data_IF_056590156857
#
_entry.id   IF_056590156857
#
_cell.length_a   1.000
_cell.length_b   1.000
_cell.length_c   1.000
_cell.angle_alpha   90.00
_cell.angle_beta   90.00
_cell.angle_gamma   90.00
#
_symmetry.space_group_name_H-M   'P 1'
#
loop_
_entity.id
_entity.type
_entity.pdbx_description
1 polymer ?
#
# COMPACT_ATOMS: atom_id res chain seq x y z
N UNK A 1 20.38 -42.06 -40.93
CA UNK A 1 20.32 -40.34 -40.54
C UNK A 1 19.96 -40.30 -39.22
N UNK A 2 20.42 -40.17 -38.00
CA UNK A 2 19.88 -40.18 -36.77
C UNK A 2 19.97 -38.36 -36.59
N UNK A 3 18.84 -38.38 -36.15
CA UNK A 3 18.43 -36.67 -35.93
C UNK A 3 18.93 -36.75 -34.16
N UNK A 4 20.04 -36.05 -33.34
CA UNK A 4 20.18 -35.73 -32.30
C UNK A 4 19.32 -34.63 -31.64
N UNK A 5 18.63 -35.30 -30.76
CA UNK A 5 17.43 -34.13 -30.44
C UNK A 5 17.95 -33.49 -28.97
N UNK A 6 18.70 -32.49 -28.86
CA UNK A 6 20.19 -31.75 -27.77
C UNK A 6 18.35 -30.63 -27.20
N UNK A 7 18.24 -31.66 -25.76
CA UNK A 7 17.58 -31.52 -24.78
C UNK A 7 18.00 -30.20 -24.00
N UNK A 8 17.37 -29.19 -24.40
CA UNK A 8 17.69 -27.62 -23.72
C UNK A 8 17.24 -27.93 -22.00
N UNK A 9 17.62 -28.12 -21.17
CA UNK A 9 16.75 -28.16 -19.80
C UNK A 9 16.35 -26.93 -19.14
N UNK A 10 15.03 -26.77 -19.02
CA UNK A 10 13.85 -26.06 -19.02
C UNK A 10 14.82 -25.61 -17.82
N UNK A 11 15.34 -25.00 -16.90
CA UNK A 11 15.61 -24.02 -15.69
C UNK A 11 14.16 -23.73 -15.41
N UNK A 12 13.76 -24.21 -14.48
CA UNK A 12 12.80 -24.45 -13.64
C UNK A 12 12.72 -22.95 -12.48
N UNK A 13 12.54 -21.90 -13.45
CA UNK A 13 12.45 -20.60 -12.53
C UNK A 13 11.96 -21.08 -10.85
N UNK A 14 12.68 -21.03 -10.17
CA UNK A 14 12.08 -20.75 -8.52
C UNK A 14 10.84 -19.68 -8.40
N UNK A 15 10.10 -20.48 -8.20
CA UNK A 15 9.05 -18.98 -7.68
C UNK A 15 9.35 -18.35 -6.79
N UNK A 16 10.62 -17.29 -6.78
CA UNK A 16 10.71 -16.61 -5.30
C UNK A 16 9.35 -16.46 -4.75
N UNK A 17 9.24 -16.35 -3.61
CA UNK A 17 8.40 -16.23 -2.85
C UNK A 17 8.34 -14.77 -2.29
N UNK A 18 7.22 -13.89 -2.89
CA UNK A 18 7.33 -12.40 -3.16
C UNK A 18 6.87 -12.78 -1.37
N UNK A 19 6.75 -11.75 -0.85
CA UNK A 19 6.23 -11.19 0.57
C UNK A 19 5.35 -10.39 0.56
N UNK A 20 4.33 -10.94 1.42
CA UNK A 20 3.46 -10.13 1.14
C UNK A 20 2.93 -9.22 2.64
N UNK A 21 3.01 -7.88 2.64
CA UNK A 21 1.93 -6.78 3.15
C UNK A 21 0.99 -6.56 3.45
N UNK A 22 0.26 -6.71 4.77
CA UNK A 22 -1.32 -6.14 4.80
C UNK A 22 -1.03 -5.09 5.49
N UNK A 23 -2.10 -3.90 4.92
CA UNK A 23 -1.96 -2.75 5.07
C UNK A 23 -3.36 -1.99 4.69
N UNK A 24 -3.71 -1.74 6.86
CA UNK A 24 -4.94 -1.15 6.85
C UNK A 24 -5.12 -0.26 7.32
N UNK A 25 -6.15 0.76 6.77
CA UNK A 25 -6.69 1.74 7.47
C UNK A 25 -8.01 1.70 8.38
N UNK A 26 -8.07 2.42 9.38
CA UNK A 26 -9.46 2.13 10.26
C UNK A 26 -10.30 2.56 9.80
N UNK A 27 -10.31 3.52 8.90
CA UNK A 27 -11.66 4.14 7.97
C UNK A 27 -12.53 3.02 7.06
N UNK A 28 -11.60 1.98 6.78
CA UNK A 28 -12.44 1.06 6.13
C UNK A 28 -13.54 0.99 6.67
N UNK A 29 -13.34 0.93 8.36
CA UNK A 29 -14.25 -0.07 9.10
C UNK A 29 -15.37 1.31 9.89
N UNK A 30 -16.28 2.19 8.85
CA UNK A 30 -17.01 3.13 9.33
C UNK A 30 -18.03 2.76 8.60
N UNK A 31 -19.33 3.42 8.76
CA UNK A 31 -20.39 2.85 8.04
C UNK A 31 -20.38 3.70 6.39
N UNK A 32 -20.31 4.73 6.61
CA UNK A 32 -20.13 5.95 5.36
C UNK A 32 -18.36 6.15 5.40
N UNK A 33 -18.12 6.29 3.94
CA UNK A 33 -16.89 6.65 3.99
C UNK A 33 -16.83 8.25 3.86
N UNK A 34 -15.50 8.64 4.26
CA UNK A 34 -15.40 10.26 4.35
C UNK A 34 -14.54 10.53 3.33
N UNK A 35 -15.17 11.36 2.27
CA UNK A 35 -14.26 11.59 1.17
C UNK A 35 -13.25 12.56 1.13
N UNK A 36 -13.27 12.95 2.51
CA UNK A 36 -11.92 13.91 2.78
C UNK A 36 -11.62 14.18 4.03
N UNK A 37 -10.57 13.69 4.38
CA UNK A 37 -10.27 14.05 5.85
C UNK A 37 -8.84 15.05 5.56
N UNK A 38 -8.76 15.90 6.61
CA UNK A 38 -7.82 16.77 6.52
C UNK A 38 -7.03 16.24 7.86
N UNK A 39 -5.61 16.60 7.80
CA UNK A 39 -4.49 16.07 8.84
C UNK A 39 -5.28 16.46 10.19
N UNK A 40 -5.21 16.08 11.26
CA UNK A 40 -5.61 16.05 12.93
C UNK A 40 -7.07 16.51 12.53
N UNK A 41 -7.69 16.85 12.23
CA UNK A 41 -9.44 16.88 11.67
C UNK A 41 -10.37 15.61 11.20
N UNK A 42 -10.91 14.90 12.77
CA UNK A 42 -12.07 13.76 12.40
C UNK A 42 -13.03 14.43 12.28
N UNK A 43 -13.55 14.40 10.74
CA UNK A 43 -14.90 15.21 10.83
C UNK A 43 -15.75 13.99 11.62
N UNK A 44 -16.90 14.82 12.12
CA UNK A 44 -17.79 14.20 12.79
C UNK A 44 -19.31 14.42 12.06
N UNK A 45 -19.48 13.67 11.20
CA UNK A 45 -20.37 13.67 10.73
C UNK A 45 -21.15 12.40 10.87
N UNK A 46 -23.02 12.77 10.42
CA UNK A 46 -23.73 11.65 10.58
C UNK A 46 -23.57 10.50 9.39
N UNK A 47 -22.95 9.37 9.65
CA UNK A 47 -22.93 8.02 8.82
C UNK A 47 -21.41 7.81 9.29
N UNK A 48 -20.72 8.44 9.99
CA UNK A 48 -19.54 7.92 10.17
C UNK A 48 -18.83 6.93 11.45
N UNK A 49 -20.23 6.42 11.69
CA UNK A 49 -19.94 5.63 12.47
C UNK A 49 -19.48 4.20 12.49
N UNK A 50 -18.43 3.75 13.43
CA UNK A 50 -17.67 2.75 13.25
C UNK A 50 -18.23 1.38 13.04
N UNK A 51 -17.91 0.35 12.69
CA UNK A 51 -18.42 -0.64 12.83
C UNK A 51 -18.47 -1.57 13.88
N UNK A 52 -19.21 -2.45 14.54
CA UNK A 52 -19.30 -3.24 15.57
C UNK A 52 -18.22 -3.74 15.65
N UNK A 53 -17.89 -4.15 16.96
CA UNK A 53 -16.13 -4.21 17.28
C UNK A 53 -16.33 -5.81 16.85
N UNK A 54 -17.27 -7.08 16.81
CA UNK A 54 -17.18 -8.18 16.84
C UNK A 54 -17.24 -8.12 14.70
N UNK A 55 -17.76 -7.31 14.12
CA UNK A 55 -17.91 -7.33 12.86
C UNK A 55 -16.23 -7.04 12.04
N UNK A 56 -15.77 -5.75 12.88
CA UNK A 56 -14.30 -5.57 12.79
C UNK A 56 -13.06 -6.76 12.61
N UNK A 57 -13.40 -7.47 14.24
CA UNK A 57 -12.40 -8.90 14.27
C UNK A 57 -13.51 -9.74 13.28
N UNK A 58 -14.17 -9.96 13.08
CA UNK A 58 -14.16 -11.16 12.14
C UNK A 58 -13.70 -10.74 10.67
N UNK A 59 -13.67 -9.83 10.15
CA UNK A 59 -13.07 -9.44 8.77
C UNK A 59 -11.53 -9.49 9.02
N UNK A 60 -11.23 -9.31 10.57
CA UNK A 60 -9.67 -9.06 10.45
C UNK A 60 -9.84 -10.82 10.33
N UNK A 61 -10.03 -11.65 11.54
CA UNK A 61 -9.96 -12.93 10.91
C UNK A 61 -9.93 -13.79 10.12
N UNK A 62 -11.10 -13.69 9.65
CA UNK A 62 -11.48 -14.36 8.58
C UNK A 62 -11.03 -13.67 6.82
N UNK A 63 -11.03 -12.78 7.09
CA UNK A 63 -10.67 -12.16 5.73
C UNK A 63 -9.19 -11.73 5.23
N UNK A 64 -9.09 -11.33 6.00
CA UNK A 64 -7.10 -10.67 6.61
C UNK A 64 -5.98 -11.76 7.13
N UNK A 65 -7.03 -13.04 7.67
CA UNK A 65 -6.06 -14.08 7.78
C UNK A 65 -5.35 -13.85 9.25
N UNK A 66 -6.17 -12.58 9.92
CA UNK A 66 -5.09 -12.34 11.66
C UNK A 66 -5.46 -13.40 12.02
N UNK A 67 -4.74 -13.51 13.79
CA UNK A 67 -5.22 -14.63 13.90
C UNK A 67 -4.58 -14.14 15.86
N UNK A 68 -5.25 -14.27 16.74
CA UNK A 68 -4.80 -14.04 18.23
C UNK A 68 -3.91 -15.09 18.87
N UNK A 69 -4.07 -16.00 18.18
CA UNK A 69 -3.19 -17.26 18.87
C UNK A 69 -1.79 -17.87 17.88
N UNK A 70 -2.00 -16.89 16.54
CA UNK A 70 -0.78 -16.24 15.91
C UNK A 70 -0.34 -15.09 15.41
N UNK A 71 -0.21 -14.09 16.05
CA UNK A 71 0.08 -13.31 15.99
C UNK A 71 0.64 -12.15 15.04
N UNK A 72 0.76 -11.60 13.92
CA UNK A 72 1.86 -11.07 13.13
C UNK A 72 2.30 -9.89 13.66
N UNK A 73 3.87 -10.12 13.18
CA UNK A 73 4.49 -8.49 13.42
C UNK A 73 3.96 -7.53 12.38
N UNK A 74 3.71 -6.20 13.42
CA UNK A 74 3.49 -5.04 12.95
C UNK A 74 3.03 -3.81 13.69
N UNK A 75 2.99 -2.18 12.81
CA UNK A 75 2.82 -1.49 13.28
C UNK A 75 1.89 -1.00 13.48
N UNK A 76 1.23 0.39 14.21
CA UNK A 76 0.20 1.09 14.41
C UNK A 76 1.06 2.47 14.45
N UNK A 77 0.15 3.58 12.94
CA UNK A 77 0.80 4.53 13.03
C UNK A 77 -0.53 5.69 13.45
N UNK A 78 -0.34 6.73 13.27
CA UNK A 78 -1.03 8.13 13.03
C UNK A 78 -1.94 8.31 12.21
N UNK A 79 -1.20 8.53 11.18
CA UNK A 79 -1.05 9.12 9.70
C UNK A 79 -0.57 7.27 9.15
N UNK A 80 -1.33 7.49 7.84
CA UNK A 80 -0.91 5.93 6.82
C UNK A 80 0.28 6.51 6.14
N UNK A 81 1.01 6.87 5.49
CA UNK A 81 1.94 7.06 5.45
C UNK A 81 3.25 6.77 6.56
N UNK A 82 2.73 6.37 7.63
CA UNK A 82 3.84 6.14 8.73
C UNK A 82 4.44 4.21 8.10
N UNK A 83 3.27 3.81 7.01
CA UNK A 83 3.28 2.47 6.42
C UNK A 83 4.79 2.19 5.81
N UNK A 84 4.83 3.39 4.87
CA UNK A 84 6.13 3.47 4.03
C UNK A 84 7.22 3.77 4.82
N UNK A 85 7.80 4.55 6.13
CA UNK A 85 8.57 4.31 6.57
C UNK A 85 9.03 3.44 7.38
N UNK A 86 7.97 2.50 7.93
CA UNK A 86 7.87 1.03 8.63
C UNK A 86 8.64 0.49 7.49
N UNK A 87 8.22 0.42 6.16
CA UNK A 87 8.81 -0.63 5.42
C UNK A 87 10.23 -0.30 5.15
N UNK A 88 10.71 0.94 4.86
CA UNK A 88 12.02 1.35 4.71
C UNK A 88 12.94 1.02 6.09
N UNK A 89 12.36 1.29 6.86
CA UNK A 89 12.73 0.19 8.42
C UNK A 89 12.93 -1.06 8.04
N UNK A 90 12.24 -2.07 7.98
CA UNK A 90 11.95 -3.68 7.80
C UNK A 90 12.87 -3.75 6.27
N UNK A 91 12.97 -2.88 5.59
CA UNK A 91 13.84 -3.49 4.43
C UNK A 91 15.58 -3.06 4.90
N UNK A 92 15.94 -2.01 5.70
CA UNK A 92 17.09 -1.51 6.35
C UNK A 92 17.47 -2.80 7.25
N UNK A 93 16.82 -3.28 7.66
CA UNK A 93 16.90 -4.25 8.70
C UNK A 93 16.86 -5.71 8.31
N UNK A 94 16.96 -5.83 6.80
CA UNK A 94 16.80 -6.96 6.08
C UNK A 94 15.84 -8.33 6.54
N UNK A 95 14.84 -7.89 6.93
CA UNK A 95 13.12 -8.30 7.64
C UNK A 95 12.18 -8.28 6.17
N UNK A 96 12.42 -7.20 5.68
CA UNK A 96 11.24 -7.26 4.37
C UNK A 96 12.33 -7.38 2.87
N UNK A 97 12.17 -7.51 2.07
CA UNK A 97 12.80 -7.76 0.77
C UNK A 97 11.80 -7.00 -0.23
N UNK A 98 12.38 -5.77 -1.15
CA UNK A 98 11.63 -5.30 -1.79
C UNK A 98 12.22 -5.90 -3.60
N UNK A 99 10.94 -5.65 -4.20
CA UNK A 99 9.80 -5.65 -4.27
C UNK A 99 9.18 -6.75 -3.36
N UNK A 100 7.38 -6.42 -2.99
CA UNK A 100 6.72 -7.07 -1.83
C UNK A 100 5.68 -6.61 -2.63
N UNK A 101 4.24 -7.48 -1.98
CA UNK A 101 3.10 -7.54 -2.46
C UNK A 101 2.26 -6.81 -1.72
N UNK A 102 1.75 -5.84 -1.60
CA UNK A 102 0.56 -5.44 -0.99
C UNK A 102 -0.72 -5.26 -1.09
N UNK A 103 -1.34 -6.14 0.40
CA UNK A 103 -3.43 -5.76 -0.17
C UNK A 103 -3.23 -4.71 0.96
N UNK A 104 -3.66 -3.93 0.47
CA UNK A 104 -4.41 -2.28 1.06
C UNK A 104 -5.66 -2.65 1.33
N UNK A 105 -6.63 -2.35 2.48
CA UNK A 105 -7.74 -2.20 2.81
C UNK A 105 -7.83 -0.83 3.72
N UNK A 106 -8.62 0.32 2.95
CA UNK A 106 -8.75 1.37 2.97
C UNK A 106 -10.19 1.95 2.55
N UNK A 107 -10.60 3.16 2.68
CA UNK A 107 -11.22 3.64 2.55
C UNK A 107 -11.38 4.38 1.56
N UNK A 108 -9.99 4.91 1.11
CA UNK A 108 -9.28 5.42 0.28
C UNK A 108 -8.07 4.99 -0.94
N UNK A 109 -7.98 5.37 -1.98
CA UNK A 109 -7.02 4.42 -2.39
C UNK A 109 -5.76 4.82 -2.76
N UNK A 110 -5.03 5.95 -1.80
CA UNK A 110 -3.85 6.31 -1.51
C UNK A 110 -2.50 6.46 -2.42
N UNK A 111 -3.62 6.68 -3.85
CA UNK A 111 -2.83 6.75 -5.15
C UNK A 111 -2.63 8.30 -5.64
N UNK A 112 -2.94 9.12 -4.68
CA UNK A 112 -2.48 10.46 -5.42
C UNK A 112 -3.84 11.70 -5.15
N UNK A 113 -4.48 11.48 -4.37
CA UNK A 113 -5.95 11.86 -3.72
C UNK A 113 -4.81 13.09 -3.45
N UNK A 114 -4.89 15.00 -3.88
CA UNK A 114 -4.71 15.93 -3.31
C UNK A 114 -3.63 16.62 -3.94
N UNK A 115 -2.55 17.06 -3.68
CA UNK A 115 -1.58 17.68 -3.61
C UNK A 115 -0.32 17.47 -3.32
N UNK A 116 0.80 16.87 -3.71
CA UNK A 116 1.00 17.50 -5.35
C UNK A 116 -0.02 16.77 -6.85
N UNK A 117 -0.40 15.74 -6.54
CA UNK A 117 -1.01 14.52 -7.00
C UNK A 117 -0.50 13.68 -7.31
N UNK A 118 -0.94 13.04 -8.80
CA UNK A 118 -0.22 11.82 -9.35
C UNK A 118 0.54 12.16 -10.23
N UNK A 119 0.69 13.61 -10.88
CA UNK A 119 1.38 14.45 -11.86
C UNK A 119 2.64 14.38 -11.86
N UNK A 120 2.82 14.53 -10.23
CA UNK A 120 3.94 15.35 -9.63
C UNK A 120 4.94 13.54 -9.47
N UNK A 121 4.46 12.24 -9.63
CA UNK A 121 5.01 11.37 -9.36
C UNK A 121 5.63 10.66 -10.49
N UNK A 122 4.54 10.70 -11.48
CA UNK A 122 4.66 10.28 -12.88
C UNK A 122 5.82 11.02 -14.08
N UNK A 123 5.15 12.13 -13.69
CA UNK A 123 6.80 13.43 -14.66
C UNK A 123 7.95 13.85 -13.48
N UNK A 124 7.57 14.08 -12.27
CA UNK A 124 9.09 14.43 -11.72
C UNK A 124 9.79 12.59 -10.92
N UNK A 125 9.12 11.94 -10.42
CA UNK A 125 9.51 11.27 -9.82
C UNK A 125 10.83 9.88 -10.62
N UNK A 126 9.50 9.72 -11.32
CA UNK A 126 9.59 8.49 -12.46
C UNK A 126 11.12 8.67 -13.26
N UNK A 127 10.70 10.20 -13.25
CA UNK A 127 11.89 10.51 -14.67
C UNK A 127 13.37 10.66 -13.83
N UNK A 128 13.69 10.69 -12.60
CA UNK A 128 14.62 10.43 -11.94
C UNK A 128 15.28 9.33 -11.96
N UNK A 129 16.66 9.23 -11.66
CA UNK A 129 17.24 7.77 -11.46
C UNK A 129 16.49 7.00 -10.35
N UNK A 130 16.64 5.75 -9.95
CA UNK A 130 16.47 4.75 -9.31
C UNK A 130 16.63 5.42 -8.11
N UNK A 131 18.18 5.31 -7.70
CA UNK A 131 18.75 5.39 -6.12
C UNK A 131 18.30 7.35 -5.47
N UNK A 132 17.88 7.72 -6.82
CA UNK A 132 17.17 9.77 -5.86
C UNK A 132 16.15 9.55 -6.13
N UNK A 133 14.99 8.47 -6.51
CA UNK A 133 13.45 7.91 -5.82
C UNK A 133 13.42 7.23 -4.38
N UNK A 134 14.56 6.99 -4.53
CA UNK A 134 14.49 5.84 -2.96
C UNK A 134 14.99 6.74 -1.90
N UNK A 135 14.77 8.25 -1.73
CA UNK A 135 15.10 8.96 -0.49
C UNK A 135 13.70 9.75 -0.45
N UNK A 136 12.97 8.88 0.30
CA UNK A 136 11.62 9.34 0.73
C UNK A 136 11.37 10.83 1.23
N UNK A 137 12.81 10.92 2.39
CA UNK A 137 12.75 12.03 3.29
C UNK A 137 13.18 12.80 2.73
N UNK A 138 13.05 13.22 1.50
CA UNK A 138 13.76 14.34 0.72
C UNK A 138 12.21 14.88 0.16
N UNK A 139 11.36 13.93 -0.49
CA UNK A 139 9.70 14.22 -0.45
C UNK A 139 9.31 14.17 0.87
N UNK A 140 9.11 14.04 1.96
CA UNK A 140 8.30 14.58 2.84
C UNK A 140 8.87 15.62 3.21
N UNK A 141 10.54 15.71 3.38
CA UNK A 141 10.77 17.37 4.06
C UNK A 141 10.21 18.63 2.78
N UNK A 142 10.20 18.09 1.39
CA UNK A 142 9.74 18.80 0.28
C UNK A 142 7.70 18.97 0.57
N UNK A 143 7.13 18.70 1.15
CA UNK A 143 5.82 18.23 1.49
C UNK A 143 5.15 17.27 0.56
N UNK A 144 5.44 17.03 -0.07
CA UNK A 144 5.03 16.32 -1.71
C UNK A 144 4.74 14.77 -1.29
N UNK A 145 5.01 14.11 -0.16
CA UNK A 145 4.41 12.83 0.76
C UNK A 145 3.88 12.47 1.86
N UNK A 146 2.77 12.50 1.69
CA UNK A 146 1.73 12.15 2.59
C UNK A 146 0.53 10.66 2.80
N UNK A 147 -0.07 11.06 3.50
CA UNK A 147 -0.87 9.63 3.69
C UNK A 147 -1.71 9.77 2.34
N UNK A 148 -2.04 10.56 1.58
CA UNK A 148 -3.43 10.24 0.38
C UNK A 148 -2.38 10.12 -0.60
N UNK A 149 -0.28 10.23 -0.69
CA UNK A 149 -0.11 9.51 -1.78
C UNK A 149 1.41 8.41 -1.55
N UNK A 150 1.35 8.22 -0.26
CA UNK A 150 2.96 7.37 -0.02
C UNK A 150 2.55 5.83 -1.07
N UNK A 151 1.53 5.29 -1.35
CA UNK A 151 1.49 3.85 -2.34
C UNK A 151 2.05 4.17 -3.68
N UNK A 152 1.33 5.51 -4.10
CA UNK A 152 2.31 5.68 -5.20
C UNK A 152 3.84 6.01 -5.57
N UNK A 153 4.28 6.54 -4.09
CA UNK A 153 5.52 7.01 -4.16
C UNK A 153 6.28 5.80 -3.79
N UNK A 154 5.49 4.60 -3.43
CA UNK A 154 6.07 2.95 -2.90
C UNK A 154 6.26 2.14 -4.53
N UNK A 155 4.88 2.63 -5.43
CA UNK A 155 5.31 1.93 -6.77
C UNK A 155 6.29 3.15 -7.26
N UNK A 156 6.68 4.07 -7.43
CA UNK A 156 7.83 4.51 -8.11
C UNK A 156 9.08 4.50 -7.32
N UNK A 157 9.57 4.09 -6.13
CA UNK A 157 10.56 3.58 -6.10
C UNK A 157 10.61 1.85 -5.89
N UNK A 158 9.77 1.57 -6.69
CA UNK A 158 9.84 0.22 -7.21
C UNK A 158 9.88 -0.72 -5.59
N UNK A 159 8.96 -0.46 -4.39
CA UNK A 159 9.05 -1.24 -3.08
C UNK A 159 7.93 -2.16 -3.37
N UNK A 160 6.91 -2.10 -4.35
CA UNK A 160 5.65 -2.37 -4.55
C UNK A 160 5.83 -3.27 -5.53
N UNK A 161 5.28 -4.57 -5.73
CA UNK A 161 5.04 -5.67 -7.11
C UNK A 161 3.85 -5.59 -7.55
N UNK A 162 2.98 -5.96 -6.80
CA UNK A 162 1.92 -6.07 -6.74
C UNK A 162 1.23 -5.03 -5.61
N UNK A 163 -0.11 -4.48 -6.20
CA UNK A 163 -1.26 -3.75 -4.94
C UNK A 163 -2.53 -4.47 -5.16
N UNK A 164 -2.91 -5.27 -4.38
CA UNK A 164 -4.54 -5.31 -4.19
C UNK A 164 -5.28 -4.15 -2.96
N UNK A 165 -6.03 -3.44 -3.95
CA UNK A 165 -6.69 -2.03 -3.52
C UNK A 165 -7.93 -3.08 -2.87
N UNK A 166 -8.75 -3.50 -1.73
CA UNK A 166 -9.66 -3.21 -1.24
C UNK A 166 -10.12 -2.26 -0.07
N UNK A 167 -11.26 -2.11 -1.34
CA UNK A 167 -11.87 -0.93 -0.69
C UNK A 167 -13.59 -1.16 0.43
N UNK A 168 -13.66 -0.26 1.45
CA UNK A 168 -14.68 0.07 1.29
C UNK A 168 -15.78 0.01 0.79
N UNK A 169 -17.32 -0.72 1.09
CA UNK A 169 -18.24 -1.54 -0.24
C UNK A 169 -18.89 0.32 -0.32
N UNK A 170 -18.93 1.51 0.60
CA UNK A 170 -19.48 2.50 0.03
C UNK A 170 -18.13 3.90 -0.39
N UNK A 171 -17.33 3.31 -0.67
CA UNK A 171 -16.27 4.00 -1.05
C UNK A 171 -16.35 4.75 -2.41
N UNK A 172 -16.03 5.99 -2.58
CA UNK A 172 -16.17 6.78 -4.44
C UNK A 172 -14.75 6.30 -4.82
N UNK A 173 -15.25 6.11 -6.36
CA UNK A 173 -13.86 6.02 -6.98
C UNK A 173 -13.02 7.47 -6.71
N UNK A 174 -11.85 7.04 -6.11
CA UNK A 174 -10.86 7.88 -6.37
C UNK A 174 -9.34 7.79 -6.71
N UNK A 175 -9.32 6.33 -8.06
CA UNK A 175 -8.47 6.25 -8.05
C UNK A 175 -8.17 7.49 -9.59
N UNK A 176 -6.62 7.90 -9.52
CA UNK A 176 -6.64 9.07 -10.60
C UNK A 176 -6.85 9.09 -11.75
N UNK A 177 -7.61 8.93 -12.46
CA UNK A 177 -7.90 9.34 -13.84
C UNK A 177 -6.84 8.76 -14.74
N UNK A 178 -5.80 9.56 -14.52
CA UNK A 178 -4.28 9.44 -15.22
C UNK A 178 -3.65 7.98 -14.81
N UNK A 179 -3.76 7.18 -13.85
CA UNK A 179 -3.30 5.89 -13.80
C UNK A 179 -4.69 4.68 -13.87
N UNK A 180 -5.62 5.36 -14.90
CA UNK A 180 -6.36 4.08 -15.41
C UNK A 180 -6.53 4.15 -17.04
#
# INVERSE_FOLDING_TARGET
MGYNRTEIPLISAERSITMRVLDIDLDFFLADCCPLAELGHRPSLPGHEPWEASAVRAFLENQCGLSRTAPKPGRIFETHDGALRFWEEQIAAGRLTAPFDVTHVDAHSDLGIGYPGPNFVLFNVLSMPVPKRLDYTAFYAQKKLDEANYLLFALAMRRISSLDNVRNPRSRADIPQVLL
#
